data_IF_727919858653
#
_entry.id   IF_727919858653
#
_cell.length_a   1.000
_cell.length_b   1.000
_cell.length_c   1.000
_cell.angle_alpha   90.00
_cell.angle_beta   90.00
_cell.angle_gamma   90.00
#
_symmetry.space_group_name_H-M   'P 1'
#
loop_
_entity.id
_entity.type
_entity.pdbx_description
1 polymer ?
#
# COMPACT_ATOMS: atom_id res chain seq x y z
N UNK A 1 -8.08 -13.61 44.09
CA UNK A 1 -8.46 -13.00 43.21
C UNK A 1 -7.61 -13.42 42.08
N UNK A 2 -8.51 -14.61 41.68
CA UNK A 2 -7.43 -15.48 40.56
C UNK A 2 -7.66 -14.86 38.96
N UNK A 3 -6.52 -14.05 39.04
CA UNK A 3 -5.81 -13.68 37.92
C UNK A 3 -4.09 -14.66 37.77
N UNK A 4 -4.43 -15.34 36.31
CA UNK A 4 -3.31 -16.01 36.31
C UNK A 4 -2.72 -14.92 34.73
N UNK A 5 -1.38 -15.49 34.75
CA UNK A 5 -0.38 -14.43 33.73
C UNK A 5 0.32 -15.64 33.07
N UNK A 6 -0.76 -15.13 31.49
CA UNK A 6 -0.46 -16.24 30.41
C UNK A 6 -0.02 -15.44 29.28
N UNK A 7 1.05 -16.19 28.17
CA UNK A 7 1.15 -15.47 26.86
C UNK A 7 0.25 -15.20 26.01
N UNK A 8 0.22 -14.17 25.59
CA UNK A 8 -0.88 -13.47 24.99
C UNK A 8 -0.42 -14.02 23.74
N UNK A 9 -1.38 -15.44 23.51
CA UNK A 9 -1.97 -15.89 21.53
C UNK A 9 -2.30 -14.96 21.04
N UNK A 10 -1.86 -14.12 20.15
CA UNK A 10 -2.53 -13.44 19.29
C UNK A 10 -2.92 -14.60 18.38
N UNK A 11 -3.55 -15.51 18.56
CA UNK A 11 -4.69 -15.89 17.49
C UNK A 11 -5.96 -15.33 17.27
N UNK A 12 -5.67 -14.39 16.83
CA UNK A 12 -6.88 -13.72 15.64
C UNK A 12 -6.98 -15.29 14.71
N UNK A 13 -8.05 -15.80 15.69
CA UNK A 13 -9.38 -16.58 14.86
C UNK A 13 -9.52 -15.65 13.78
N UNK A 14 -9.47 -15.73 12.05
CA UNK A 14 -9.71 -15.11 11.44
C UNK A 14 -10.96 -14.66 11.20
N UNK A 15 -11.89 -13.99 12.28
CA UNK A 15 -13.48 -13.54 12.11
C UNK A 15 -13.51 -12.53 11.08
N UNK A 16 -13.40 -12.54 9.76
CA UNK A 16 -13.94 -11.21 9.11
C UNK A 16 -15.20 -11.07 9.25
N UNK A 17 -15.37 -10.26 9.11
CA UNK A 17 -16.70 -9.24 10.01
C UNK A 17 -17.38 -9.67 8.38
N UNK A 18 -19.10 -9.56 8.96
CA UNK A 18 -19.98 -9.85 8.14
C UNK A 18 -19.97 -9.09 6.33
N UNK A 19 -19.65 -7.66 6.88
CA UNK A 19 -19.70 -6.61 5.28
C UNK A 19 -18.32 -7.44 4.54
N UNK A 20 -17.34 -7.27 5.18
CA UNK A 20 -15.99 -7.97 4.56
C UNK A 20 -16.61 -9.11 3.79
N UNK A 21 -16.98 -10.20 4.42
CA UNK A 21 -17.29 -11.34 3.73
C UNK A 21 -18.18 -11.24 2.76
N UNK A 22 -19.12 -10.31 2.38
CA UNK A 22 -19.78 -10.27 1.41
C UNK A 22 -19.50 -9.60 0.21
N UNK A 23 -18.76 -8.14 0.89
CA UNK A 23 -18.02 -7.49 -0.27
C UNK A 23 -17.17 -8.42 -1.12
N UNK A 24 -16.29 -9.75 -0.32
CA UNK A 24 -15.51 -10.33 -1.26
C UNK A 24 -16.59 -11.32 -1.87
N UNK A 25 -17.48 -11.97 -1.51
CA UNK A 25 -18.47 -12.93 -2.33
C UNK A 25 -18.88 -11.67 -3.65
N UNK A 26 -19.52 -10.68 -3.73
CA UNK A 26 -19.71 -9.47 -4.82
C UNK A 26 -18.31 -9.86 -5.22
N UNK A 27 -17.61 -8.81 -5.07
CA UNK A 27 -16.11 -9.07 -5.90
C UNK A 27 -15.71 -10.33 -6.13
N UNK A 28 -15.73 -11.37 -5.66
CA UNK A 28 -15.35 -12.77 -6.71
C UNK A 28 -16.71 -12.94 -7.91
N UNK A 29 -17.76 -12.99 -7.39
CA UNK A 29 -19.05 -13.18 -8.64
C UNK A 29 -19.09 -12.20 -9.68
N UNK A 30 -18.61 -10.88 -9.46
CA UNK A 30 -18.34 -9.86 -10.62
C UNK A 30 -17.22 -10.21 -11.39
N UNK A 31 -15.78 -10.68 -10.80
CA UNK A 31 -14.85 -10.54 -11.18
C UNK A 31 -14.92 -11.90 -12.04
N UNK A 32 -15.77 -13.00 -12.15
CA UNK A 32 -16.06 -14.76 -12.52
C UNK A 32 -16.45 -13.66 -13.82
N UNK A 33 -17.94 -13.32 -13.86
CA UNK A 33 -18.56 -13.04 -14.85
C UNK A 33 -17.61 -11.74 -15.97
N UNK A 34 -16.72 -10.93 -15.26
CA UNK A 34 -16.07 -9.77 -16.36
C UNK A 34 -15.15 -11.16 -17.22
N UNK A 35 -14.70 -12.39 -16.26
CA UNK A 35 -14.06 -13.32 -17.05
C UNK A 35 -14.00 -13.69 -18.19
N UNK A 36 -15.88 -14.61 -17.96
CA UNK A 36 -16.30 -15.49 -18.44
C UNK A 36 -16.51 -14.59 -19.57
N UNK A 37 -16.46 -13.39 -19.95
CA UNK A 37 -16.96 -12.52 -20.68
C UNK A 37 -15.80 -12.27 -21.40
N UNK A 38 -14.68 -12.67 -21.25
CA UNK A 38 -13.01 -12.57 -22.08
C UNK A 38 -12.74 -11.01 -21.63
N UNK A 39 -13.55 -10.55 -20.60
CA UNK A 39 -12.70 -8.66 -20.32
C UNK A 39 -11.03 -8.69 -20.13
N UNK A 40 -10.38 -7.78 -20.89
CA UNK A 40 -9.24 -7.63 -20.37
C UNK A 40 -8.87 -7.06 -19.00
N UNK A 41 -8.34 -7.86 -18.29
CA UNK A 41 -7.80 -8.01 -16.65
C UNK A 41 -7.24 -7.54 -15.92
N UNK A 42 -6.19 -6.45 -15.93
CA UNK A 42 -4.96 -5.68 -15.63
C UNK A 42 -5.22 -5.85 -13.54
N UNK A 43 -4.11 -6.61 -13.18
CA UNK A 43 -3.84 -6.32 -11.38
C UNK A 43 -2.21 -5.69 -11.49
N UNK A 44 -2.67 -4.85 -10.58
CA UNK A 44 -1.03 -3.93 -10.56
C UNK A 44 -1.02 -4.11 -8.58
N UNK A 45 0.65 -4.10 -7.84
CA UNK A 45 0.48 -4.26 -6.87
C UNK A 45 1.86 -3.83 -6.38
N UNK A 46 2.16 -2.93 -5.59
CA UNK A 46 3.32 -2.95 -4.82
C UNK A 46 4.33 -3.46 -4.27
N UNK A 47 5.29 -3.49 -4.25
CA UNK A 47 6.28 -4.82 -3.47
C UNK A 47 7.06 -3.80 -2.95
N UNK A 48 7.94 -4.23 -1.74
CA UNK A 48 9.47 -3.49 -1.40
C UNK A 48 10.86 -4.78 -1.14
N UNK A 49 11.74 -4.54 -1.24
CA UNK A 49 12.53 -4.76 -1.38
C UNK A 49 13.68 -4.11 -0.76
N UNK A 50 14.29 -4.67 0.98
CA UNK A 50 15.28 -4.47 1.35
C UNK A 50 16.70 -4.10 1.00
N UNK A 51 17.53 -3.28 1.35
CA UNK A 51 19.42 -3.48 0.66
C UNK A 51 19.54 -4.29 1.74
N UNK A 52 19.02 -4.33 3.12
CA UNK A 52 19.72 -5.24 4.18
C UNK A 52 18.99 -7.12 3.91
N UNK A 53 18.12 -7.21 3.16
CA UNK A 53 17.73 -8.82 2.91
C UNK A 53 18.71 -9.34 2.56
N UNK A 54 18.91 -10.30 3.45
CA UNK A 54 19.83 -11.14 3.51
C UNK A 54 19.33 -12.79 3.81
N UNK A 55 19.74 -13.86 3.45
CA UNK A 55 19.16 -15.38 3.95
C UNK A 55 19.49 -15.24 5.56
N UNK A 56 18.32 -15.82 5.99
CA UNK A 56 18.24 -16.27 7.76
C UNK A 56 19.41 -17.54 7.86
N UNK A 57 19.75 -17.60 6.91
CA UNK A 57 20.77 -19.04 7.32
C UNK A 57 21.50 -18.83 6.03
N UNK A 58 22.89 -18.90 6.94
CA UNK A 58 24.30 -19.09 6.14
C UNK A 58 25.06 -19.90 6.15
N UNK A 59 26.46 -20.90 5.43
CA UNK A 59 27.12 -21.97 5.94
C UNK A 59 28.14 -20.97 7.20
N UNK A 60 28.10 -21.19 7.97
CA UNK A 60 29.22 -20.96 9.45
C UNK A 60 30.07 -21.81 9.43
N UNK A 61 31.31 -21.58 9.46
CA UNK A 61 32.16 -22.69 10.54
C UNK A 61 32.15 -22.45 11.86
N UNK A 62 31.60 -23.40 12.23
CA UNK A 62 31.57 -23.72 14.07
C UNK A 62 32.57 -23.43 14.98
N UNK A 63 34.06 -23.64 14.01
CA UNK A 63 35.12 -23.48 14.91
C UNK A 63 35.64 -22.49 14.93
N UNK A 64 35.33 -21.57 13.92
CA UNK A 64 35.85 -19.91 14.17
C UNK A 64 35.15 -19.05 15.21
N UNK A 65 35.40 -18.42 16.48
CA UNK A 65 35.03 -18.19 16.70
C UNK A 65 35.68 -16.28 16.97
N UNK A 66 34.73 -15.60 16.83
CA UNK A 66 34.84 -14.31 16.58
C UNK A 66 36.35 -13.90 17.27
N UNK A 67 36.62 -14.30 18.69
CA UNK A 67 37.71 -13.77 19.17
C UNK A 67 39.13 -14.78 19.01
N UNK A 68 39.12 -15.08 17.91
CA UNK A 68 40.04 -16.15 16.97
C UNK A 68 40.17 -15.68 15.56
N UNK A 69 39.18 -15.52 14.56
CA UNK A 69 39.22 -14.85 13.89
C UNK A 69 39.99 -13.66 13.51
N UNK A 70 40.41 -12.46 14.36
CA UNK A 70 40.95 -11.01 14.20
C UNK A 70 41.80 -11.08 14.13
N UNK A 71 43.03 -11.69 14.67
CA UNK A 71 43.83 -11.80 15.09
C UNK A 71 45.03 -12.65 13.68
N UNK A 72 44.04 -13.54 12.79
CA UNK A 72 44.76 -14.39 12.33
C UNK A 72 44.30 -14.49 10.87
N UNK A 73 43.58 -13.35 10.34
CA UNK A 73 42.94 -12.51 9.30
C UNK A 73 41.62 -14.04 8.53
N UNK A 74 40.96 -14.73 9.50
CA UNK A 74 39.69 -15.64 9.41
C UNK A 74 38.56 -14.49 9.34
N UNK A 75 38.09 -15.32 8.46
CA UNK A 75 36.50 -14.50 8.14
C UNK A 75 35.28 -15.64 9.29
N UNK A 76 34.25 -14.67 9.73
CA UNK A 76 33.30 -15.31 10.63
C UNK A 76 32.13 -15.63 9.24
N UNK A 77 32.04 -15.76 7.88
CA UNK A 77 31.51 -15.80 7.11
C UNK A 77 30.60 -14.49 6.79
N UNK A 78 29.39 -14.72 6.16
CA UNK A 78 28.49 -13.40 6.11
C UNK A 78 28.40 -13.02 7.24
N UNK A 79 28.35 -11.73 7.14
CA UNK A 79 27.48 -10.59 8.54
C UNK A 79 26.54 -10.41 7.71
N UNK A 80 25.64 -10.41 8.92
CA UNK A 80 24.24 -10.17 8.48
C UNK A 80 24.30 -8.21 8.49
N UNK A 81 23.35 -7.50 7.79
CA UNK A 81 23.99 -6.07 7.94
C UNK A 81 23.38 -5.67 8.48
N UNK A 82 23.74 -4.02 9.16
CA UNK A 82 23.26 -3.88 10.12
C UNK A 82 22.14 -2.92 10.11
N UNK A 83 21.54 -3.16 9.84
CA UNK A 83 20.11 -2.86 9.66
C UNK A 83 19.00 -2.84 7.97
N UNK A 84 17.77 -2.64 7.99
CA UNK A 84 16.99 -2.46 6.69
C UNK A 84 17.72 -2.11 5.44
N UNK A 85 18.28 -0.83 5.78
CA UNK A 85 19.37 -0.17 4.69
C UNK A 85 18.11 0.45 3.67
N UNK A 86 18.19 0.79 2.51
CA UNK A 86 17.53 1.76 1.73
C UNK A 86 16.61 0.74 1.21
N UNK A 87 14.92 0.89 1.22
CA UNK A 87 14.39 0.55 0.09
C UNK A 87 14.23 0.54 -1.62
N UNK A 88 14.15 -0.99 -2.19
CA UNK A 88 13.63 -0.73 -3.69
C UNK A 88 12.00 -0.45 -3.41
N UNK A 89 11.23 0.53 -4.15
CA UNK A 89 10.19 -0.08 -4.24
C UNK A 89 10.06 -0.17 -5.43
N UNK A 90 8.98 -1.12 -5.70
CA UNK A 90 8.69 -1.98 -7.37
C UNK A 90 7.19 -1.80 -7.68
N UNK A 91 6.54 -0.92 -8.42
CA UNK A 91 5.08 -1.11 -8.92
C UNK A 91 5.15 -1.52 -9.88
N UNK A 92 4.18 -2.51 -10.40
CA UNK A 92 3.72 -3.60 -11.74
C UNK A 92 2.30 -3.51 -12.30
N UNK A 93 1.97 -3.57 -12.97
CA UNK A 93 0.85 -3.80 -13.64
C UNK A 93 0.91 -5.04 -14.59
N UNK A 94 0.35 -6.05 -14.44
CA UNK A 94 -0.01 -7.60 -15.71
C UNK A 94 -1.54 -8.17 -15.72
N UNK A 95 -1.69 -8.76 -16.59
CA UNK A 95 -2.30 -9.54 -17.09
C UNK A 95 -2.72 -10.92 -17.33
N UNK A 96 -3.76 -11.95 -17.35
CA UNK A 96 -3.23 -13.12 -17.69
C UNK A 96 -2.54 -13.42 -18.84
N UNK A 97 -1.82 -12.47 -19.82
CA UNK A 97 -0.80 -12.61 -20.70
C UNK A 97 0.39 -11.71 -20.30
N UNK A 98 0.44 -11.78 -19.42
CA UNK A 98 1.92 -11.20 -18.22
C UNK A 98 2.15 -9.67 -18.13
N UNK A 99 3.16 -9.22 -17.56
CA UNK A 99 3.49 -7.80 -17.36
C UNK A 99 3.20 -7.20 -18.67
N UNK A 100 2.89 -5.81 -18.86
CA UNK A 100 2.56 -4.70 -19.55
C UNK A 100 4.06 -4.24 -19.45
N UNK A 101 4.36 -4.09 -20.85
CA UNK A 101 6.06 -3.91 -21.56
C UNK A 101 6.26 -2.38 -20.94
N UNK A 102 7.23 -2.04 -20.62
CA UNK A 102 7.97 -0.71 -20.01
C UNK A 102 6.81 0.08 -19.06
N UNK A 103 6.01 -0.67 -17.90
CA UNK A 103 5.07 -0.25 -17.04
C UNK A 103 5.51 -0.77 -15.92
N UNK A 104 6.69 -0.94 -15.51
CA UNK A 104 7.45 -1.35 -14.46
C UNK A 104 8.14 0.53 -13.40
N UNK A 105 7.49 0.96 -12.35
CA UNK A 105 8.38 1.79 -12.03
C UNK A 105 9.20 0.90 -10.58
N UNK A 106 10.30 1.72 -10.83
CA UNK A 106 11.03 0.87 -9.55
C UNK A 106 12.30 2.31 -9.48
N UNK A 107 11.75 2.69 -7.89
CA UNK A 107 12.83 3.49 -7.07
C UNK A 107 13.09 3.41 -5.59
N UNK A 108 14.45 4.46 -5.68
CA UNK A 108 14.54 3.92 -4.10
C UNK A 108 13.86 4.96 -3.15
N UNK A 109 13.71 4.25 -2.04
CA UNK A 109 13.15 5.28 -0.84
C UNK A 109 14.22 6.01 -0.09
N UNK A 110 13.66 7.93 0.40
CA UNK A 110 15.07 8.16 0.73
C UNK A 110 14.66 7.42 2.63
N UNK A 111 16.24 8.16 3.43
CA UNK A 111 15.99 7.55 4.52
C UNK A 111 15.46 8.58 5.47
N UNK A 112 13.78 8.24 5.25
CA UNK A 112 12.96 9.18 6.04
C UNK A 112 11.95 8.05 7.06
N UNK A 113 11.96 7.92 8.60
CA UNK A 113 11.13 6.54 8.82
C UNK A 113 9.80 6.48 8.88
N UNK A 114 9.26 7.01 7.91
CA UNK A 114 8.06 7.21 8.01
C UNK A 114 8.01 7.04 6.10
N UNK A 115 7.34 5.57 6.08
CA UNK A 115 7.45 4.80 4.88
C UNK A 115 6.21 5.15 3.92
N UNK A 116 5.17 5.32 4.66
CA UNK A 116 3.63 6.14 3.84
C UNK A 116 4.20 7.43 3.17
N UNK A 117 5.46 7.87 3.19
CA UNK A 117 6.03 9.56 2.53
C UNK A 117 6.25 9.03 1.46
N UNK A 118 6.70 7.88 0.58
CA UNK A 118 7.35 7.62 -0.75
C UNK A 118 6.42 7.16 -1.68
N UNK A 119 5.56 6.41 -1.29
CA UNK A 119 4.58 5.93 -2.38
C UNK A 119 3.24 7.01 -2.27
N UNK A 120 2.96 8.23 -2.59
CA UNK A 120 2.08 9.09 -2.61
C UNK A 120 0.74 9.25 -3.63
N UNK A 121 -0.06 9.71 -3.42
CA UNK A 121 -1.26 9.98 -4.50
C UNK A 121 -0.64 10.26 -6.00
N UNK A 122 0.62 11.61 -5.95
CA UNK A 122 0.75 12.42 -7.21
C UNK A 122 1.71 11.34 -7.66
N UNK A 123 2.76 10.63 -7.31
CA UNK A 123 3.74 9.62 -7.93
C UNK A 123 3.08 8.65 -8.16
N UNK A 124 1.88 7.98 -7.48
CA UNK A 124 0.89 7.21 -8.36
C UNK A 124 -0.05 7.43 -9.47
N UNK A 125 -0.47 9.10 -9.34
CA UNK A 125 -1.24 9.53 -10.56
C UNK A 125 -0.26 9.52 -12.09
N UNK A 126 0.71 10.35 -11.95
CA UNK A 126 2.02 10.15 -12.72
C UNK A 126 1.66 8.96 -13.51
N UNK A 127 2.09 7.73 -12.79
CA UNK A 127 2.97 6.46 -13.36
C UNK A 127 1.53 5.82 -14.05
N UNK A 128 0.42 6.16 -13.72
CA UNK A 128 -0.96 5.60 -13.74
C UNK A 128 -1.46 6.15 -14.83
N UNK A 129 -1.07 7.70 -15.37
CA UNK A 129 -1.52 8.19 -16.66
C UNK A 129 -0.24 7.73 -17.20
N UNK A 130 1.19 7.10 -17.16
CA UNK A 130 1.61 6.32 -18.46
C UNK A 130 1.34 5.37 -19.01
N UNK A 131 0.71 4.42 -17.68
CA UNK A 131 0.23 3.03 -17.65
C UNK A 131 -0.79 2.80 -18.79
N UNK A 132 -1.85 3.65 -18.21
CA UNK A 132 -3.03 3.69 -19.08
C UNK A 132 -3.81 3.59 -20.56
N UNK A 133 -2.32 4.34 -21.00
CA UNK A 133 -2.15 4.53 -22.27
C UNK A 133 -1.67 3.82 -23.30
N UNK A 134 -1.45 2.14 -22.25
CA UNK A 134 -0.65 1.34 -22.44
C UNK A 134 -1.69 -0.14 -22.30
N UNK A 135 -2.90 0.13 -21.57
CA UNK A 135 -4.06 -1.09 -21.57
C UNK A 135 -4.66 -1.05 -22.53
N UNK A 136 -5.18 -2.86 -22.79
CA UNK A 136 -6.13 -2.59 -23.82
C UNK A 136 -7.71 -1.76 -23.67
N UNK A 137 -8.33 -0.95 -24.75
CA UNK A 137 -9.57 -0.48 -24.46
C UNK A 137 -10.57 -1.28 -23.59
N UNK A 138 -11.66 -0.72 -23.19
CA UNK A 138 -12.40 -1.18 -22.00
C UNK A 138 -11.60 -2.73 -21.08
N UNK A 139 -10.46 -2.29 -20.65
CA UNK A 139 -9.81 -2.91 -19.59
C UNK A 139 -10.36 -2.72 -18.58
N UNK A 140 -10.65 -3.61 -17.39
CA UNK A 140 -10.71 -3.51 -16.27
C UNK A 140 -9.38 -3.44 -15.60
N UNK A 141 -9.43 -2.78 -14.32
CA UNK A 141 -8.42 -2.35 -13.69
C UNK A 141 -8.49 -3.01 -12.24
N UNK A 142 -7.79 -4.26 -11.32
CA UNK A 142 -8.34 -4.34 -10.28
C UNK A 142 -6.67 -3.98 -9.52
N UNK A 143 -7.09 -3.20 -8.34
CA UNK A 143 -6.16 -3.01 -6.88
C UNK A 143 -6.64 -2.98 -5.85
N UNK A 144 -6.03 -3.02 -4.90
CA UNK A 144 -6.08 -3.19 -3.66
C UNK A 144 -6.77 -1.31 -3.26
N UNK A 145 -7.04 -1.39 -1.67
CA UNK A 145 -7.70 0.22 -1.68
C UNK A 145 -6.76 0.98 -0.48
N UNK A 146 -5.56 0.77 -0.60
CA UNK A 146 -4.59 1.83 -0.12
C UNK A 146 -4.80 3.41 -0.55
N UNK A 147 -4.90 4.03 0.55
CA UNK A 147 -5.43 5.66 0.67
C UNK A 147 -4.93 6.51 -0.09
N UNK A 148 -3.67 6.44 -1.37
CA UNK A 148 -3.03 6.88 -1.97
C UNK A 148 -3.37 6.58 -3.67
N UNK A 149 -4.35 5.59 -3.40
CA UNK A 149 -4.69 5.25 -4.75
C UNK A 149 -6.29 6.17 -5.62
N UNK A 150 -6.62 6.58 -4.51
CA UNK A 150 -8.25 7.52 -4.00
C UNK A 150 -8.09 8.71 -3.62
N UNK A 151 -7.06 9.66 -4.55
CA UNK A 151 -7.15 11.46 -3.81
C UNK A 151 -7.76 11.89 -4.17
N UNK A 152 -8.87 12.59 -3.47
CA UNK A 152 -9.62 13.67 -4.07
C UNK A 152 -8.69 15.15 -4.53
N UNK A 153 -9.03 15.18 -5.92
CA UNK A 153 -8.79 16.52 -6.61
C UNK A 153 -8.42 17.68 -5.51
N UNK A 154 -9.85 17.78 -4.67
CA UNK A 154 -9.90 19.04 -4.19
C UNK A 154 -10.43 18.22 -2.67
N UNK A 155 -9.92 19.50 -1.35
CA UNK A 155 -10.47 18.94 0.16
C UNK A 155 -12.11 19.14 -0.16
N UNK A 156 -12.93 17.94 0.00
CA UNK A 156 -14.17 18.25 0.78
C UNK A 156 -14.40 18.66 2.13
N UNK A 157 -15.59 19.61 2.38
CA UNK A 157 -16.03 19.78 3.46
C UNK A 157 -15.98 18.28 4.17
N UNK A 158 -15.75 18.74 5.97
CA UNK A 158 -16.17 17.24 7.34
C UNK A 158 -15.98 17.75 7.81
N UNK A 159 -17.00 16.99 8.47
CA UNK A 159 -17.08 17.45 10.52
C UNK A 159 -15.69 17.69 11.09
N UNK A 160 -14.63 17.46 10.50
CA UNK A 160 -13.35 18.10 11.42
C UNK A 160 -12.89 19.48 11.37
N UNK A 161 -13.60 20.52 10.20
CA UNK A 161 -12.94 21.06 9.58
C UNK A 161 -13.40 22.55 10.80
N UNK A 162 -12.65 23.13 11.26
CA UNK A 162 -12.80 24.61 12.82
C UNK A 162 -13.55 25.17 12.04
N UNK A 163 -13.94 25.42 11.04
CA UNK A 163 -14.87 26.88 10.61
C UNK A 163 -15.39 26.68 9.97
N UNK A 164 -16.73 27.16 10.24
CA UNK A 164 -18.21 27.24 9.26
C UNK A 164 -17.63 27.69 7.90
N UNK A 165 -17.60 29.08 7.88
CA UNK A 165 -17.09 29.81 7.33
C UNK A 165 -16.65 29.17 5.73
N UNK A 166 -15.43 28.70 6.03
CA UNK A 166 -15.02 27.53 4.96
C UNK A 166 -15.77 26.84 4.04
N UNK A 167 -16.71 25.95 5.33
CA UNK A 167 -17.51 25.19 4.51
C UNK A 167 -18.72 25.75 3.73
N UNK A 168 -18.51 26.85 4.03
CA UNK A 168 -19.75 27.80 3.33
C UNK A 168 -19.28 28.62 2.07
N UNK A 169 -18.64 28.84 1.38
CA UNK A 169 -17.60 29.29 1.24
C UNK A 169 -17.24 28.17 -0.32
N UNK A 170 -16.84 27.05 0.58
CA UNK A 170 -16.96 25.91 -0.68
C UNK A 170 -18.17 25.52 -0.84
N UNK A 171 -19.17 25.67 -0.19
CA UNK A 171 -20.58 25.04 -1.10
C UNK A 171 -20.83 26.46 -2.02
N UNK A 172 -20.59 27.64 -1.43
CA UNK A 172 -20.74 28.63 -2.57
C UNK A 172 -20.36 28.55 -3.65
N UNK A 173 -18.87 28.10 -3.96
CA UNK A 173 -17.89 27.99 -4.75
C UNK A 173 -18.54 26.91 -6.12
N UNK A 174 -18.85 25.68 -5.46
CA UNK A 174 -19.31 24.64 -5.73
C UNK A 174 -21.01 25.05 -6.50
N UNK A 175 -22.00 25.98 -6.00
CA UNK A 175 -23.01 26.37 -6.29
C UNK A 175 -23.96 25.65 -5.56
N UNK A 176 -23.69 25.20 -4.60
CA UNK A 176 -24.54 24.17 -3.47
C UNK A 176 -25.36 25.24 -2.59
N UNK A 177 -26.71 25.37 -3.07
CA UNK A 177 -27.70 26.59 -1.87
C UNK A 177 -27.44 26.02 -0.36
N UNK A 178 -27.30 26.71 0.50
CA UNK A 178 -27.10 27.12 1.76
C UNK A 178 -28.15 27.92 2.30
N UNK A 179 -28.27 27.96 3.75
CA UNK A 179 -28.93 29.04 4.68
C UNK A 179 -27.61 29.34 5.65
N UNK A 180 -27.35 30.10 6.19
CA UNK A 180 -26.58 30.40 6.96
C UNK A 180 -26.79 30.65 8.05
N UNK A 181 -28.14 30.19 8.37
CA UNK A 181 -28.62 29.60 9.84
C UNK A 181 -27.98 28.27 10.08
N UNK A 182 -27.94 27.45 8.91
CA UNK A 182 -27.39 26.16 9.20
C UNK A 182 -26.48 26.13 10.51
N UNK A 183 -26.31 25.12 11.03
CA UNK A 183 -25.29 24.54 11.74
C UNK A 183 -24.47 23.65 11.03
N UNK A 184 -23.09 24.10 11.91
CA UNK A 184 -22.09 23.13 11.05
C UNK A 184 -22.37 21.68 10.27
N UNK A 185 -23.31 20.71 11.29
CA UNK A 185 -23.30 19.45 10.73
C UNK A 185 -24.69 19.54 9.94
N UNK A 186 -25.39 20.72 9.16
CA UNK A 186 -26.58 20.72 8.89
C UNK A 186 -25.86 21.20 6.99
N UNK A 187 -24.62 21.71 6.71
CA UNK A 187 -23.81 21.93 6.05
C UNK A 187 -23.17 20.98 5.49
N UNK A 188 -22.82 19.81 6.11
CA UNK A 188 -22.08 18.81 5.71
C UNK A 188 -23.10 17.69 5.12
#
# INVERSE_FOLDING_TARGET
MGFKFEKRKSQAVLLEKQDIILWRRNYLRKIRDLRKENAPVYYFDETWVNEGHSETRVWQDPTIKSNYASPRNLTLGLTEPKGKGRRLMITHIGSKEGFVRDAADIFIGKKSGDYHKEMDGNHFEKWFETVILKLKPLSIIVMDNAPYHSVKKEKIPKSSWEKKGAIQEWLSEKKVTWNQDFFKIELL
#
